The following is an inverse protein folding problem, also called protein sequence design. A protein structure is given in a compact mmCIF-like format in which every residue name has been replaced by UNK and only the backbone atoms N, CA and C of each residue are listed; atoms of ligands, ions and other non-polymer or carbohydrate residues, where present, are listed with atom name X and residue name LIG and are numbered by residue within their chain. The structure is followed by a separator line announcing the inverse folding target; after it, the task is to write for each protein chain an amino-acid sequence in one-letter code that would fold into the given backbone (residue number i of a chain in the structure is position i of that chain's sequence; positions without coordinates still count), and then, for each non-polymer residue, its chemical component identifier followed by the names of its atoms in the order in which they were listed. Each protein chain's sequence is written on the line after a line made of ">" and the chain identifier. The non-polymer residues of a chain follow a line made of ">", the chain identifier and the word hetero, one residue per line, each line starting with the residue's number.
data_IF_120266866445
#
_entry.id   IF_120266866445
#
_cell.length_a   1.000
_cell.length_b   1.000
_cell.length_c   1.000
_cell.angle_alpha   90.00
_cell.angle_beta   90.00
_cell.angle_gamma   90.00
#
_symmetry.space_group_name_H-M   'P 1'
#
loop_
_entity.id
_entity.type
_entity.pdbx_description
1 polymer ?
#
# COMPACT_ATOMS: atom_id res chain seq x y z
N UNK A 1 2.16 -29.00 5.27
CA UNK A 1 2.68 -27.93 5.89
C UNK A 1 4.26 -27.61 5.55
N UNK A 2 4.11 -26.76 4.71
CA UNK A 2 5.36 -26.40 3.98
C UNK A 2 6.41 -25.76 4.56
N UNK A 3 7.49 -26.45 4.76
CA UNK A 3 8.52 -25.64 5.55
C UNK A 3 8.89 -24.31 5.05
N UNK A 4 8.96 -23.01 6.37
CA UNK A 4 9.04 -21.84 5.91
C UNK A 4 10.96 -22.29 5.73
N UNK A 5 11.45 -21.75 4.14
CA UNK A 5 12.89 -21.51 4.57
C UNK A 5 13.30 -20.19 4.94
N UNK A 6 13.90 -20.93 6.11
CA UNK A 6 14.68 -19.72 7.09
C UNK A 6 15.60 -18.80 5.76
N UNK A 7 14.76 -17.55 6.33
CA UNK A 7 15.66 -16.54 5.33
C UNK A 7 17.19 -16.43 5.33
N UNK A 8 18.00 -16.52 4.57
CA UNK A 8 19.25 -16.42 4.63
C UNK A 8 19.50 -14.65 5.35
N UNK A 9 20.22 -14.83 6.71
CA UNK A 9 20.72 -13.75 6.90
C UNK A 9 21.95 -12.89 6.57
N UNK A 10 22.42 -11.88 6.92
CA UNK A 10 23.45 -11.76 6.69
C UNK A 10 24.16 -9.92 7.77
N UNK A 11 25.34 -10.27 7.91
CA UNK A 11 25.62 -9.24 9.28
C UNK A 11 26.12 -7.88 8.59
N UNK A 12 25.95 -7.11 9.03
CA UNK A 12 26.68 -5.67 8.84
C UNK A 12 26.34 -4.26 10.12
N UNK A 13 27.67 -4.01 9.90
CA UNK A 13 28.03 -3.37 11.32
C UNK A 13 28.25 -1.96 10.72
N UNK A 14 27.35 -0.75 11.61
CA UNK A 14 27.42 0.86 11.45
C UNK A 14 27.87 1.49 12.72
N UNK A 15 28.71 2.82 12.18
CA UNK A 15 28.33 3.44 13.49
C UNK A 15 27.44 4.41 13.24
N UNK A 16 26.42 4.52 14.20
CA UNK A 16 25.42 5.48 14.44
C UNK A 16 25.66 6.87 15.50
N UNK A 17 25.08 7.85 15.04
CA UNK A 17 24.70 8.91 15.97
C UNK A 17 24.53 8.41 17.40
N UNK A 18 24.88 8.97 18.50
CA UNK A 18 24.25 8.24 19.90
C UNK A 18 23.03 8.62 19.71
N UNK A 19 22.49 9.66 20.25
CA UNK A 19 21.06 10.25 19.74
C UNK A 19 20.08 9.35 19.28
N UNK A 20 20.59 9.26 18.34
CA UNK A 20 19.53 8.16 17.04
C UNK A 20 19.47 7.14 17.07
N UNK A 21 20.44 6.30 17.74
CA UNK A 21 20.19 4.95 18.37
C UNK A 21 19.59 5.24 19.87
N UNK A 22 19.95 5.82 20.38
CA UNK A 22 18.68 6.04 22.00
C UNK A 22 17.63 6.19 21.12
N UNK A 23 16.85 7.28 20.56
CA UNK A 23 15.59 7.13 19.92
C UNK A 23 15.02 5.60 19.62
N UNK A 24 15.62 5.13 18.50
CA UNK A 24 15.57 3.64 18.03
C UNK A 24 15.54 2.42 18.62
N UNK A 25 16.40 2.78 20.34
CA UNK A 25 16.37 1.58 21.54
C UNK A 25 15.03 1.56 22.29
N UNK A 26 14.61 3.18 22.58
CA UNK A 26 13.46 3.52 23.09
C UNK A 26 12.42 2.87 22.41
N UNK A 27 12.07 2.93 20.92
CA UNK A 27 11.16 2.64 20.45
C UNK A 27 11.15 0.96 20.28
N UNK A 28 12.27 0.38 19.99
CA UNK A 28 12.41 -0.87 20.30
C UNK A 28 11.40 -1.55 21.48
N UNK A 29 11.96 -0.89 22.56
CA UNK A 29 11.44 -1.71 24.01
C UNK A 29 9.60 -0.61 23.93
N UNK A 30 9.20 0.24 23.37
CA UNK A 30 7.93 0.92 23.70
C UNK A 30 7.34 -0.38 22.49
N UNK A 31 7.88 -0.67 21.71
CA UNK A 31 7.08 -1.71 20.50
C UNK A 31 7.20 -2.92 21.53
N UNK A 32 7.84 -3.51 22.20
CA UNK A 32 8.74 -4.78 22.82
C UNK A 32 8.80 -5.65 22.11
N UNK A 33 9.64 -5.31 21.11
CA UNK A 33 10.71 -6.01 20.02
C UNK A 33 12.00 -5.35 20.34
N UNK A 34 13.04 -6.57 19.45
CA UNK A 34 14.04 -6.28 19.24
C UNK A 34 14.95 -5.25 19.35
N UNK A 35 16.06 -4.38 18.97
CA UNK A 35 16.53 -3.52 17.89
C UNK A 35 17.13 -3.70 16.55
N UNK A 36 17.54 -5.11 17.04
CA UNK A 36 17.49 -5.84 15.44
C UNK A 36 16.01 -6.00 14.48
N UNK A 37 14.77 -6.36 15.04
CA UNK A 37 13.31 -6.53 14.77
C UNK A 37 13.29 -5.03 13.45
N UNK A 38 13.22 -3.83 14.77
CA UNK A 38 13.27 -2.78 14.55
C UNK A 38 13.74 -1.99 13.11
N UNK A 39 14.94 -2.94 13.34
CA UNK A 39 16.11 -2.10 12.38
C UNK A 39 15.81 -2.88 10.88
N UNK A 40 14.92 -3.98 10.97
CA UNK A 40 14.87 -4.86 9.49
C UNK A 40 13.47 -3.92 9.30
N UNK A 41 12.89 -4.06 10.17
CA UNK A 41 11.38 -3.19 9.58
C UNK A 41 11.88 -2.52 9.17
N UNK A 42 12.74 -1.01 9.47
CA UNK A 42 12.73 0.16 8.83
C UNK A 42 13.33 0.22 7.74
N UNK A 43 14.88 -1.26 7.39
CA UNK A 43 15.20 -1.00 6.19
C UNK A 43 14.49 -2.05 4.96
N UNK A 44 13.89 -2.47 5.22
CA UNK A 44 12.58 -3.02 4.65
C UNK A 44 11.55 -1.87 4.30
N UNK A 45 11.13 -1.45 5.28
CA UNK A 45 10.13 -0.17 4.64
C UNK A 45 10.88 0.72 3.48
N UNK A 46 12.38 1.40 4.34
CA UNK A 46 13.14 2.15 3.13
C UNK A 46 13.30 1.03 1.68
N UNK A 47 13.54 0.40 1.38
CA UNK A 47 14.17 -0.54 0.40
C UNK A 47 12.66 -0.95 -0.54
N UNK A 48 11.39 -0.80 0.61
CA UNK A 48 10.30 -0.58 -0.09
C UNK A 48 9.47 0.17 -0.72
N UNK A 49 9.38 1.24 -0.46
CA UNK A 49 8.88 2.56 -0.32
C UNK A 49 9.80 4.00 -0.48
N UNK A 50 10.47 4.18 0.98
CA UNK A 50 10.97 5.64 1.37
C UNK A 50 11.82 5.82 0.27
N UNK A 51 12.78 5.00 -0.58
CA UNK A 51 13.60 5.52 -1.91
C UNK A 51 13.39 5.53 -2.73
N UNK A 52 11.99 5.76 -3.21
CA UNK A 52 11.22 6.24 -4.44
C UNK A 52 10.34 7.03 -4.16
N UNK A 53 9.50 6.85 -3.12
CA UNK A 53 8.42 7.94 -2.57
C UNK A 53 8.84 9.74 -3.05
N UNK A 54 10.17 10.24 -2.76
CA UNK A 54 9.99 11.50 -3.45
C UNK A 54 10.42 11.42 -4.95
N UNK A 55 10.46 10.53 -5.10
CA UNK A 55 11.11 10.28 -7.02
C UNK A 55 9.81 10.16 -7.81
N UNK A 56 8.47 9.82 -7.05
CA UNK A 56 7.27 9.75 -8.09
C UNK A 56 6.24 10.70 -7.79
N UNK A 57 6.84 11.82 -7.11
CA UNK A 57 5.93 13.17 -6.61
C UNK A 57 4.88 12.98 -5.21
N UNK A 58 5.22 11.90 -4.68
CA UNK A 58 4.14 11.86 -3.53
C UNK A 58 4.76 12.78 -2.50
N UNK A 59 3.27 13.25 -1.79
CA UNK A 59 3.42 14.19 -0.99
C UNK A 59 2.74 13.49 0.41
N UNK A 60 3.77 13.09 1.76
CA UNK A 60 2.44 13.04 2.93
C UNK A 60 1.51 13.85 3.27
N UNK A 61 0.38 13.39 3.37
CA UNK A 61 -1.16 14.19 3.72
C UNK A 61 -1.25 13.40 5.38
N UNK A 62 -1.97 14.26 6.13
CA UNK A 62 -2.69 13.72 7.26
C UNK A 62 -4.18 12.96 6.92
N UNK A 63 -4.29 11.67 7.52
CA UNK A 63 -5.84 11.39 6.72
C UNK A 63 -7.09 11.89 7.30
N UNK A 64 -7.60 12.68 8.16
CA UNK A 64 -8.26 13.79 8.32
C UNK A 64 -8.34 14.48 7.27
N UNK A 65 -7.28 15.34 6.53
CA UNK A 65 -6.96 16.19 5.52
C UNK A 65 -8.14 15.05 3.82
N UNK A 66 -7.24 14.28 3.71
CA UNK A 66 -7.92 13.31 2.71
C UNK A 66 -9.09 13.01 3.17
N UNK A 67 -9.54 12.44 3.97
CA UNK A 67 -11.25 12.98 4.28
C UNK A 67 -12.07 14.20 4.14
N UNK A 68 -11.52 15.15 4.62
CA UNK A 68 -12.28 16.18 4.13
C UNK A 68 -11.86 16.76 2.75
N UNK A 69 -11.03 16.22 1.69
CA UNK A 69 -11.20 16.27 0.66
C UNK A 69 -12.15 15.41 -0.08
N UNK A 70 -11.93 14.14 0.03
CA UNK A 70 -13.16 13.35 -0.61
C UNK A 70 -14.39 13.55 -0.29
N UNK A 71 -14.73 14.05 1.20
CA UNK A 71 -16.03 14.17 1.15
C UNK A 71 -17.14 15.63 0.24
N UNK A 72 -15.87 16.67 0.17
CA UNK A 72 -16.54 17.87 -0.94
C UNK A 72 -17.03 16.94 -2.33
N UNK A 73 -15.66 15.88 -2.50
CA UNK A 73 -16.04 15.72 -4.56
C UNK A 73 -17.91 15.21 -4.22
N UNK A 74 -18.43 15.42 -5.58
CA UNK A 74 -19.40 14.78 -5.43
C UNK A 74 -19.54 13.10 -6.04
N UNK A 75 -20.04 12.64 -6.26
CA UNK A 75 -19.93 10.82 -6.83
C UNK A 75 -19.39 10.74 -8.33
N UNK A 76 -20.07 12.46 -9.01
CA UNK A 76 -19.75 12.52 -10.36
C UNK A 76 -18.22 12.90 -10.64
N UNK A 77 -17.98 13.66 -9.59
CA UNK A 77 -16.23 14.45 -9.43
C UNK A 77 -15.71 13.18 -9.47
N UNK A 78 -16.02 12.86 -8.60
CA UNK A 78 -14.97 11.76 -7.89
C UNK A 78 -14.83 10.39 -9.07
N UNK A 79 -15.86 10.17 -9.82
CA UNK A 79 -15.51 9.03 -10.91
C UNK A 79 -15.14 9.70 -11.99
N UNK A 80 -15.64 11.03 -12.50
CA UNK A 80 -14.15 11.91 -13.32
C UNK A 80 -12.83 12.03 -12.78
N UNK A 81 -12.51 11.98 -11.83
CA UNK A 81 -11.13 12.72 -11.34
C UNK A 81 -10.51 11.07 -11.77
N UNK A 82 -11.06 10.07 -10.65
CA UNK A 82 -10.51 8.31 -11.32
C UNK A 82 -9.99 8.12 -12.57
N UNK A 83 -11.11 8.41 -13.40
CA UNK A 83 -10.85 8.30 -15.22
C UNK A 83 -9.73 9.07 -15.68
N UNK A 84 -9.57 10.09 -15.60
CA UNK A 84 -8.84 11.78 -16.05
C UNK A 84 -7.52 11.61 -15.47
N UNK A 85 -6.97 11.00 -14.89
CA UNK A 85 -5.77 11.18 -13.86
C UNK A 85 -5.56 9.75 -13.33
N UNK A 86 -6.44 9.36 -12.91
CA UNK A 86 -5.84 8.32 -11.41
C UNK A 86 -5.47 6.83 -12.06
N UNK A 87 -6.28 6.73 -12.94
CA UNK A 87 -5.46 5.30 -13.90
C UNK A 87 -3.56 5.70 -14.03
N UNK A 88 -3.77 6.61 -15.24
CA UNK A 88 -2.31 7.15 -15.50
C UNK A 88 -1.14 7.66 -14.64
N UNK A 89 -1.88 8.13 -13.56
CA UNK A 89 -0.85 8.48 -12.07
C UNK A 89 -0.21 7.04 -11.27
N UNK A 90 -1.18 6.21 -10.75
CA UNK A 90 -1.44 5.38 -10.32
C UNK A 90 -0.61 3.77 -11.26
N UNK A 91 -0.62 3.85 -12.38
CA UNK A 91 0.24 3.07 -13.31
C UNK A 91 1.77 3.50 -13.42
N UNK A 92 1.89 4.34 -13.52
CA UNK A 92 3.14 5.20 -13.65
C UNK A 92 4.13 4.80 -12.38
N UNK A 93 3.23 5.23 -11.40
CA UNK A 93 4.05 5.30 -10.12
C UNK A 93 4.36 3.50 -9.81
N UNK A 94 3.35 2.93 -10.02
CA UNK A 94 3.54 1.27 -9.46
C UNK A 94 4.67 0.79 -10.78
N UNK A 95 4.58 1.16 -11.88
CA UNK A 95 5.86 0.78 -12.92
C UNK A 95 7.09 1.30 -12.24
N UNK A 96 6.97 2.42 -11.84
CA UNK A 96 8.53 3.21 -11.18
C UNK A 96 9.37 2.14 -10.17
N UNK A 97 8.03 2.24 -9.41
CA UNK A 97 8.44 1.80 -8.18
C UNK A 97 8.74 -0.18 -8.12
N UNK A 98 8.12 -0.94 -9.08
CA UNK A 98 8.51 -2.04 -9.27
C UNK A 98 9.74 -2.68 -10.56
N UNK A 99 9.75 -1.44 -11.14
CA UNK A 99 10.16 -1.70 -12.46
C UNK A 99 9.55 -2.88 -13.87
N UNK A 100 7.89 -2.35 -13.83
CA UNK A 100 7.12 -3.60 -14.14
C UNK A 100 6.01 -3.49 -14.16
N UNK A 101 5.05 -3.66 -14.70
CA UNK A 101 3.64 -4.00 -14.81
C UNK A 101 2.71 -4.98 -14.66
N UNK A 102 2.66 -6.09 -13.83
CA UNK A 102 2.04 -7.21 -14.06
C UNK A 102 0.94 -7.20 -12.64
N UNK A 103 0.08 -8.35 -12.60
CA UNK A 103 -0.52 -8.63 -11.15
C UNK A 103 0.06 -8.62 -10.06
N UNK A 104 1.02 -8.91 -10.16
CA UNK A 104 1.87 -9.87 -8.68
C UNK A 104 2.43 -8.53 -8.13
N UNK A 105 3.17 -7.39 -9.07
CA UNK A 105 3.90 -6.46 -8.99
C UNK A 105 3.31 -5.46 -8.63
N UNK A 106 2.06 -5.05 -9.26
CA UNK A 106 0.40 -4.25 -8.93
C UNK A 106 0.35 -4.63 -7.85
N UNK A 107 -0.24 -5.43 -7.56
CA UNK A 107 -1.09 -5.73 -6.28
C UNK A 107 0.33 -5.61 -5.08
N UNK A 108 1.25 -6.08 -5.13
CA UNK A 108 2.36 -5.89 -3.90
C UNK A 108 2.61 -4.50 -3.67
N UNK A 109 2.67 -3.63 -4.63
CA UNK A 109 3.02 -2.35 -4.78
C UNK A 109 1.23 -1.30 -3.79
N UNK A 110 0.67 -1.64 -4.29
CA UNK A 110 -0.85 -1.23 -3.49
C UNK A 110 -1.00 -1.88 -2.31
N UNK A 111 -0.64 -2.98 -2.06
CA UNK A 111 -0.80 -3.60 -0.64
C UNK A 111 0.35 -3.03 0.37
N UNK A 112 0.99 -3.12 -0.27
CA UNK A 112 2.52 -1.91 0.30
C UNK A 112 2.02 -0.74 0.66
N UNK A 113 1.62 0.40 -0.38
CA UNK A 113 0.82 1.79 -0.39
C UNK A 113 0.12 1.84 1.04
N UNK A 114 -1.35 0.65 0.99
CA UNK A 114 -2.47 0.74 1.92
C UNK A 114 -1.00 0.37 3.27
N UNK A 115 -0.68 -0.94 3.50
CA UNK A 115 0.11 -0.97 4.62
C UNK A 115 0.70 -0.02 4.89
N UNK A 116 1.89 1.33 4.74
CA UNK A 116 2.37 2.26 4.26
C UNK A 116 1.79 2.91 5.00
N UNK A 117 0.57 3.82 4.59
CA UNK A 117 -0.75 4.42 5.02
C UNK A 117 -1.35 3.63 6.65
N UNK A 118 -1.50 2.78 7.21
CA UNK A 118 -1.56 2.19 8.23
C UNK A 118 -3.00 1.75 8.25
N UNK A 119 -3.37 1.50 7.27
CA UNK A 119 -4.52 0.51 6.75
C UNK A 119 -4.19 -0.34 7.51
N UNK A 120 -5.46 -1.25 7.93
CA UNK A 120 -5.90 -2.77 8.57
C UNK A 120 -6.27 -3.46 6.81
N UNK A 121 -5.87 -4.56 6.74
CA UNK A 121 -6.10 -5.30 5.05
C UNK A 121 -5.91 -6.91 6.10
N UNK A 122 -7.31 -7.33 5.61
CA UNK A 122 -7.12 -8.78 5.94
C UNK A 122 -6.90 -9.35 4.58
N UNK A 123 -6.28 -10.44 4.16
CA UNK A 123 -6.10 -11.22 2.69
C UNK A 123 -6.63 -12.50 3.10
N UNK A 124 -7.44 -13.33 1.92
CA UNK A 124 -8.11 -14.54 2.26
C UNK A 124 -7.69 -15.03 0.85
N UNK A 125 -7.23 -16.17 0.87
CA UNK A 125 -7.15 -16.78 -0.54
C UNK A 125 -8.12 -18.10 -0.39
N UNK A 126 -9.08 -18.74 -1.75
CA UNK A 126 -9.74 -19.45 -1.95
C UNK A 126 -10.14 -19.90 -2.97
N UNK A 127 -10.30 -21.13 -3.43
CA UNK A 127 -10.36 -21.56 -5.12
C UNK A 127 -9.05 -20.63 -5.74
N UNK A 128 -7.98 -20.48 -5.46
CA UNK A 128 -7.28 -19.55 -6.10
C UNK A 128 -7.72 -18.05 -6.63
N UNK A 129 -8.88 -17.75 -5.94
CA UNK A 129 -9.62 -15.98 -5.44
C UNK A 129 -8.84 -15.43 -4.58
N UNK A 130 -7.80 -14.55 -4.89
CA UNK A 130 -6.79 -13.37 -3.74
C UNK A 130 -8.31 -12.67 -3.89
N UNK A 131 -8.74 -12.18 -2.08
CA UNK A 131 -9.67 -11.16 -1.61
C UNK A 131 -9.17 -10.15 -0.74
N UNK A 132 -8.52 -9.29 -0.83
CA UNK A 132 -8.36 -8.23 0.27
C UNK A 132 -9.17 -7.11 0.56
N UNK A 133 -9.56 -7.37 1.86
CA UNK A 133 -10.45 -6.28 2.73
C UNK A 133 -9.62 -5.26 3.46
N UNK A 134 -9.91 -4.08 2.87
CA UNK A 134 -8.69 -2.93 3.04
C UNK A 134 -9.92 -2.02 4.00
N UNK A 135 -9.73 -1.66 5.59
CA UNK A 135 -10.42 -0.83 6.02
C UNK A 135 -9.73 0.29 6.20
N UNK A 136 -10.40 1.70 5.95
CA UNK A 136 -9.65 2.69 6.06
C UNK A 136 -10.20 4.05 6.38
N UNK A 137 -11.57 3.70 6.98
CA UNK A 137 -12.10 5.19 7.32
C UNK A 137 -11.74 6.43 6.97
N UNK A 138 -12.25 6.49 4.84
CA UNK A 138 -12.29 7.74 4.71
C UNK A 138 -13.20 8.52 4.53
N UNK A 139 -14.42 7.78 3.99
CA UNK A 139 -15.70 7.75 3.34
C UNK A 139 -15.80 7.40 1.97
N UNK A 140 -17.33 7.12 1.52
CA UNK A 140 -17.70 7.01 0.59
C UNK A 140 -16.85 7.02 -1.00
N UNK A 141 -16.48 8.32 -1.10
CA UNK A 141 -15.74 8.92 -2.38
C UNK A 141 -14.19 8.49 -2.51
N UNK A 142 -13.65 8.40 -1.18
CA UNK A 142 -12.61 7.62 -1.19
C UNK A 142 -12.54 6.20 -1.65
N UNK A 143 -12.80 5.31 -1.01
CA UNK A 143 -13.33 3.84 -2.29
C UNK A 143 -13.67 3.84 -3.25
N UNK A 144 -14.82 5.02 -3.45
CA UNK A 144 -15.47 4.88 -4.88
C UNK A 144 -13.86 5.16 -5.81
N UNK A 145 -12.88 6.06 -5.71
CA UNK A 145 -11.85 6.68 -6.53
C UNK A 145 -11.43 5.12 -6.31
N UNK A 146 -10.56 5.04 -5.49
CA UNK A 146 -10.10 3.24 -5.98
C UNK A 146 -10.65 2.25 -6.51
N UNK A 147 -11.67 1.95 -6.35
CA UNK A 147 -12.72 1.22 -6.77
C UNK A 147 -12.28 1.14 -8.41
N UNK A 148 -12.72 2.35 -8.77
CA UNK A 148 -12.90 3.10 -9.92
C UNK A 148 -11.32 2.55 -10.87
N UNK A 149 -10.20 3.20 -10.13
CA UNK A 149 -8.92 3.25 -10.26
C UNK A 149 -8.70 1.57 -10.51
N UNK A 150 -8.65 1.04 -9.75
CA UNK A 150 -8.29 -0.48 -9.69
C UNK A 150 -9.38 -1.04 -10.98
N UNK A 151 -10.38 -0.83 -11.43
CA UNK A 151 -10.88 -1.46 -11.87
C UNK A 151 -10.46 -1.12 -13.62
N UNK A 152 -10.16 0.13 -13.77
CA UNK A 152 -9.05 0.34 -14.99
C UNK A 152 -8.07 0.04 -15.05
N UNK A 153 -7.25 0.19 -14.03
CA UNK A 153 -6.02 -0.66 -13.98
C UNK A 153 -5.98 -2.53 -14.50
N UNK A 154 -7.08 -2.98 -14.04
CA UNK A 154 -7.01 -4.46 -13.39
C UNK A 154 -7.47 -4.71 -15.47
N UNK A 155 -8.25 -4.06 -15.54
CA UNK A 155 -8.98 -4.19 -17.27
C UNK A 155 -8.12 -3.87 -18.40
N UNK A 156 -8.01 -2.16 -18.11
CA UNK A 156 -7.26 -1.89 -19.18
C UNK A 156 -5.56 -2.29 -19.64
N UNK A 157 -4.69 -2.77 -18.21
CA UNK A 157 -3.36 -2.49 -18.44
C UNK A 157 -3.21 -4.11 -18.17
N UNK A 158 -3.54 -4.70 -16.94
CA UNK A 158 -3.59 -5.97 -16.39
C UNK A 158 -4.39 -7.12 -17.05
N UNK A 159 -5.28 -6.87 -17.96
CA UNK A 159 -6.17 -7.53 -18.82
C UNK A 159 -6.93 -8.60 -18.62
N UNK A 160 -6.94 -8.60 -16.58
CA UNK A 160 -8.04 -9.27 -15.53
C UNK A 160 -8.96 -8.69 -15.10
N UNK A 161 -9.84 -9.59 -15.06
CA UNK A 161 -11.09 -9.07 -13.86
C UNK A 161 -11.18 -9.14 -12.85
N UNK A 162 -11.76 -7.64 -12.15
CA UNK A 162 -11.73 -7.61 -10.89
C UNK A 162 -12.63 -7.71 -10.24
N UNK A 163 -13.27 -8.37 -8.78
CA UNK A 163 -14.56 -7.71 -8.55
C UNK A 163 -14.43 -6.84 -7.21
N UNK A 164 -15.40 -6.51 -6.97
CA UNK A 164 -15.17 -4.96 -5.64
C UNK A 164 -16.61 -4.87 -5.29
N UNK A 165 -16.51 -4.59 -3.98
CA UNK A 165 -17.52 -4.09 -2.84
C UNK A 165 -16.92 -3.40 -1.98
N UNK A 166 -17.78 -2.02 -1.97
CA UNK A 166 -17.34 -0.86 -0.98
C UNK A 166 -18.02 -0.09 -0.17
N UNK A 167 -17.83 0.60 0.88
CA UNK A 167 -18.62 1.59 1.43
C UNK A 167 -17.87 2.72 1.78
N UNK A 168 -18.05 3.44 3.03
CA UNK A 168 -17.50 4.32 3.84
C UNK A 168 -16.36 4.34 4.33
N UNK A 169 -16.07 2.95 4.53
CA UNK A 169 -15.15 2.42 5.70
C UNK A 169 -14.27 1.84 5.14
N UNK A 170 -14.54 0.48 4.38
CA UNK A 170 -13.92 -0.33 3.98
C UNK A 170 -14.24 -0.50 2.23
N UNK A 171 -13.06 -1.76 1.80
CA UNK A 171 -13.35 -1.93 0.46
C UNK A 171 -12.77 -3.03 0.52
N UNK A 172 -13.75 -3.99 -0.46
CA UNK A 172 -13.08 -5.24 -0.44
C UNK A 172 -12.51 -5.23 -2.20
N UNK A 173 -12.01 -6.20 -2.43
CA UNK A 173 -10.97 -6.54 -3.90
C UNK A 173 -10.62 -7.43 -4.09
N UNK A 174 -11.15 -8.11 -5.16
CA UNK A 174 -11.17 -9.99 -5.23
C UNK A 174 -10.84 -10.26 -6.54
N UNK A 175 -9.79 -11.01 -7.08
CA UNK A 175 -9.41 -11.19 -8.78
C UNK A 175 -8.75 -12.96 -8.61
N UNK A 176 -8.59 -13.47 -10.00
CA UNK A 176 -8.11 -14.73 -9.61
C UNK A 176 -6.85 -14.35 -10.53
N UNK A 177 -5.56 -14.80 -9.93
CA UNK A 177 -4.35 -14.85 -10.06
C UNK A 177 -3.78 -15.56 -11.69
#
# INVERSE_FOLDING_TARGET
>A
MTEEQKKKTETMSFRLDSNVLDKIRKESESQGISLNVLANKIFSRYTEWSMFEPKVGMVPIAKPIVSALFQKLTEKETVELAKKIGQSIVSDIATFMKGGMDVDSFVSWFVTRMRISDFEINHVVKNEKHTYIIKHDLGYNWSLYHKIVLQLIFNDVLAKKIDSEINENMMKISFEK
#
